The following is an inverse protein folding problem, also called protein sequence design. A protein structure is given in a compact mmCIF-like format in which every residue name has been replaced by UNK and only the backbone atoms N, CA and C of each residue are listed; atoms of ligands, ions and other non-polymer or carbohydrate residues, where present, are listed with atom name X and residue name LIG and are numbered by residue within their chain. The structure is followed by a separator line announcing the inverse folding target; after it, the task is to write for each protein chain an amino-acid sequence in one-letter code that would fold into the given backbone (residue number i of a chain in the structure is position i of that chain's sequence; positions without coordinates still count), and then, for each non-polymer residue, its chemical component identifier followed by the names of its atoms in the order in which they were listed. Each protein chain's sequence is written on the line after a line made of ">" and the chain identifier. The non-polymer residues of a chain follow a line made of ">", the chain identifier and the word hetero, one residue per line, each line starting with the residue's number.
data_IF_529366703314
#
_entry.id   IF_529366703314
#
_cell.length_a   1.000
_cell.length_b   1.000
_cell.length_c   1.000
_cell.angle_alpha   90.00
_cell.angle_beta   90.00
_cell.angle_gamma   90.00
#
_symmetry.space_group_name_H-M   'P 1'
#
loop_
_entity.id
_entity.type
_entity.pdbx_description
1 polymer ?
#
# COMPACT_ATOMS: atom_id res chain seq x y z
N UNK A 1 -10.58 -24.12 3.97
CA UNK A 1 -9.64 -23.61 3.12
C UNK A 1 -9.62 -22.38 3.26
N UNK A 2 -8.07 -21.76 3.33
CA UNK A 2 -7.93 -20.44 3.57
C UNK A 2 -7.92 -19.38 3.00
N UNK A 3 -9.57 -18.86 2.40
CA UNK A 3 -9.96 -18.70 1.58
C UNK A 3 -9.47 -17.22 0.61
N UNK A 4 -8.54 -16.50 1.46
CA UNK A 4 -7.52 -15.50 1.39
C UNK A 4 -6.35 -15.32 1.07
N UNK A 5 -5.84 -16.26 1.34
CA UNK A 5 -4.14 -17.01 0.87
C UNK A 5 -3.62 -16.63 -0.17
N UNK A 6 -4.53 -16.54 -1.56
CA UNK A 6 -4.06 -15.93 -2.90
C UNK A 6 -3.81 -14.28 -2.90
N UNK A 7 -5.24 -13.77 -2.30
CA UNK A 7 -4.99 -12.62 -1.83
C UNK A 7 -3.80 -11.95 -1.15
N UNK A 8 -3.49 -12.93 0.16
CA UNK A 8 -2.13 -12.11 0.79
C UNK A 8 -1.06 -12.11 -0.06
N UNK A 9 -0.78 -13.55 -0.49
CA UNK A 9 0.36 -13.65 -1.39
C UNK A 9 0.62 -12.71 -2.46
N UNK A 10 -0.50 -12.27 -3.05
CA UNK A 10 -0.26 -11.48 -3.80
C UNK A 10 -0.17 -10.29 -3.68
N UNK A 11 -0.54 -9.45 -2.21
CA UNK A 11 -0.25 -8.31 -1.92
C UNK A 11 0.84 -8.26 -1.23
N UNK A 12 1.50 -9.25 -0.35
CA UNK A 12 2.30 -9.27 0.29
C UNK A 12 3.56 -9.23 -0.83
N UNK A 13 3.58 -9.82 -2.31
CA UNK A 13 4.39 -9.99 -2.90
C UNK A 13 4.69 -8.21 -3.82
N UNK A 14 3.19 -7.54 -3.94
CA UNK A 14 3.40 -6.19 -4.37
C UNK A 14 3.99 -5.35 -3.59
N UNK A 15 3.77 -5.64 -2.10
CA UNK A 15 4.02 -4.29 -1.11
C UNK A 15 5.81 -4.76 -1.33
N UNK A 16 6.26 -6.16 -1.46
CA UNK A 16 7.69 -6.46 -1.06
C UNK A 16 8.07 -5.82 -2.38
N UNK A 17 7.78 -6.20 -3.63
CA UNK A 17 8.45 -5.64 -4.70
C UNK A 17 8.79 -3.90 -4.83
N UNK A 18 7.36 -3.15 -4.24
CA UNK A 18 7.37 -1.66 -4.40
C UNK A 18 8.15 -1.16 -3.33
N UNK A 19 8.63 -2.44 -2.21
CA UNK A 19 9.47 -1.51 -1.21
C UNK A 19 10.70 -1.63 -1.30
N UNK A 20 11.22 -3.13 -1.94
CA UNK A 20 12.61 -3.44 -1.76
C UNK A 20 13.56 -2.79 -2.97
N UNK A 21 12.33 -2.57 -4.10
CA UNK A 21 13.46 -1.41 -5.46
C UNK A 21 13.77 -0.02 -5.00
N UNK A 22 12.88 0.03 -4.14
CA UNK A 22 13.23 1.80 -4.27
C UNK A 22 14.06 1.75 -3.04
N UNK A 23 14.49 0.88 -2.22
CA UNK A 23 15.83 0.81 -0.77
C UNK A 23 17.23 0.83 -2.17
N UNK A 24 17.03 0.29 -3.57
CA UNK A 24 18.09 -0.38 -4.30
C UNK A 24 18.64 1.33 -5.21
N UNK A 25 17.53 1.62 -5.42
CA UNK A 25 17.94 3.24 -6.62
C UNK A 25 18.10 4.46 -5.45
N UNK A 26 18.19 4.62 -4.54
CA UNK A 26 18.16 6.01 -3.29
C UNK A 26 16.82 6.60 -3.45
N UNK A 27 15.51 5.97 -4.18
CA UNK A 27 14.51 6.50 -4.38
C UNK A 27 13.60 6.46 -3.02
N UNK A 28 13.92 6.11 -2.16
CA UNK A 28 13.41 6.29 -0.60
C UNK A 28 13.69 7.87 -0.26
N UNK A 29 15.08 8.24 -0.11
CA UNK A 29 15.26 9.13 0.32
C UNK A 29 14.86 10.19 -0.84
N UNK A 30 15.10 10.03 -2.14
CA UNK A 30 14.84 11.31 -2.92
C UNK A 30 13.10 11.40 -2.30
N UNK A 31 12.61 10.66 -2.26
CA UNK A 31 10.62 10.96 -2.24
C UNK A 31 10.88 11.85 -0.69
N UNK A 32 11.77 11.35 0.13
CA UNK A 32 11.55 12.55 1.78
C UNK A 32 12.33 13.55 1.45
N UNK A 33 13.33 13.87 0.63
CA UNK A 33 13.98 15.02 0.71
C UNK A 33 13.81 16.20 -0.07
N UNK A 34 13.42 15.18 -1.74
CA UNK A 34 13.07 16.01 -2.85
C UNK A 34 11.46 16.47 -2.76
N UNK A 35 10.64 15.77 -2.42
CA UNK A 35 9.37 15.58 -2.25
C UNK A 35 8.29 16.02 -1.04
N UNK A 36 8.40 15.20 0.16
CA UNK A 36 8.11 15.62 1.16
C UNK A 36 8.40 16.71 1.97
N UNK A 37 9.36 16.65 2.22
CA UNK A 37 9.99 18.15 2.88
C UNK A 37 9.44 19.28 1.56
N UNK A 38 9.11 19.40 0.64
CA UNK A 38 9.02 20.52 -0.48
C UNK A 38 7.66 20.33 0.23
N UNK A 39 6.66 19.82 0.32
CA UNK A 39 5.10 19.93 0.84
C UNK A 39 4.98 20.26 1.89
N UNK A 40 5.85 20.19 3.03
CA UNK A 40 5.58 20.47 4.76
C UNK A 40 6.20 19.43 5.82
N UNK A 41 6.57 18.36 5.10
CA UNK A 41 6.90 17.35 6.11
C UNK A 41 8.36 17.72 6.73
N UNK A 42 9.15 18.74 6.16
CA UNK A 42 10.38 19.13 6.63
C UNK A 42 10.60 18.99 8.18
N UNK A 43 11.85 18.68 8.83
CA UNK A 43 13.30 17.76 8.34
C UNK A 43 12.61 16.55 8.42
N UNK A 44 11.37 15.75 8.74
CA UNK A 44 10.91 14.64 8.62
C UNK A 44 10.45 13.37 7.14
N UNK A 45 10.91 14.77 6.39
CA UNK A 45 10.21 13.53 4.61
C UNK A 45 11.00 12.26 5.01
N UNK A 46 12.45 12.28 4.65
CA UNK A 46 13.18 11.12 4.63
C UNK A 46 12.79 10.12 5.49
N UNK A 47 12.29 10.57 6.70
CA UNK A 47 12.12 9.36 8.46
C UNK A 47 10.46 9.10 7.75
N UNK A 48 9.60 9.71 6.94
CA UNK A 48 8.17 9.52 6.80
C UNK A 48 8.48 8.28 5.86
N UNK A 49 9.14 8.68 4.76
CA UNK A 49 9.45 7.91 3.71
C UNK A 49 9.66 6.48 3.81
N UNK A 50 11.21 6.62 4.93
CA UNK A 50 11.29 5.13 5.33
C UNK A 50 10.57 4.08 6.62
N UNK A 51 9.70 5.20 7.38
CA UNK A 51 8.37 4.62 7.98
C UNK A 51 7.54 3.81 6.67
N UNK A 52 7.06 4.50 5.83
CA UNK A 52 6.32 4.16 4.82
C UNK A 52 6.69 2.55 4.25
N UNK A 53 8.12 2.27 3.48
CA UNK A 53 8.40 1.35 2.84
C UNK A 53 8.51 -0.04 3.67
N UNK A 54 9.13 0.56 5.02
CA UNK A 54 9.36 -0.38 6.30
C UNK A 54 7.77 -1.03 6.74
N UNK A 55 7.13 -0.42 6.81
CA UNK A 55 5.53 -0.57 7.38
C UNK A 55 4.52 -1.91 5.87
N UNK A 56 5.38 -1.47 5.12
CA UNK A 56 5.01 -2.29 3.62
C UNK A 56 5.58 -3.87 3.90
N UNK A 57 6.86 -3.98 4.29
CA UNK A 57 7.80 -5.01 4.41
C UNK A 57 7.07 -5.88 5.58
N UNK A 58 7.04 -4.86 6.30
CA UNK A 58 6.23 -5.80 7.97
C UNK A 58 4.77 -6.22 7.62
N UNK A 59 4.32 -5.55 6.85
CA UNK A 59 2.72 -5.63 6.29
C UNK A 59 2.72 -7.60 5.70
N UNK A 60 3.75 -7.27 4.40
CA UNK A 60 4.19 -8.14 3.86
C UNK A 60 4.14 -9.60 4.40
N UNK A 61 4.80 -9.88 5.41
CA UNK A 61 5.50 -10.85 6.27
C UNK A 61 4.11 -11.16 6.90
N UNK A 62 3.27 -9.96 7.56
CA UNK A 62 2.36 -10.36 8.29
C UNK A 62 1.20 -11.23 7.60
N UNK A 63 0.60 -10.58 6.43
CA UNK A 63 0.10 -11.14 5.65
C UNK A 63 0.32 -12.38 4.96
N UNK A 64 1.65 -13.25 4.75
CA UNK A 64 2.12 -14.69 4.94
C UNK A 64 1.94 -15.41 5.83
N UNK A 65 2.31 -14.94 6.86
CA UNK A 65 2.01 -15.43 8.48
C UNK A 65 0.80 -15.61 9.03
N UNK A 66 0.02 -14.87 8.13
CA UNK A 66 -1.55 -14.88 8.59
C UNK A 66 -1.46 -14.40 9.92
N UNK A 67 -0.77 -13.57 10.08
CA UNK A 67 -0.61 -12.63 11.66
C UNK A 67 -0.90 -11.59 12.01
N UNK A 68 -1.78 -10.57 12.93
CA UNK A 68 -2.24 -9.26 12.71
C UNK A 68 -2.53 -8.79 11.75
N UNK A 69 -3.24 -9.09 10.96
CA UNK A 69 -4.23 -8.82 9.63
C UNK A 69 -5.36 -7.72 9.43
N UNK A 70 -5.59 -7.53 10.62
CA UNK A 70 -6.35 -6.25 10.51
C UNK A 70 -5.20 -5.05 11.08
N UNK A 71 -4.22 -5.11 11.87
CA UNK A 71 -3.78 -3.98 11.76
C UNK A 71 -2.77 -4.02 10.55
N UNK A 72 -2.15 -4.78 10.39
CA UNK A 72 -1.33 -4.47 8.79
C UNK A 72 -2.57 -4.12 7.61
N UNK A 73 -3.33 -4.39 7.67
CA UNK A 73 -4.16 -3.92 6.29
C UNK A 73 -4.56 -2.77 7.30
N UNK A 74 -5.12 -2.17 8.23
CA UNK A 74 -5.29 -0.29 8.76
C UNK A 74 -4.13 0.39 8.29
N UNK A 75 -2.82 -0.05 8.66
CA UNK A 75 -1.23 0.86 8.64
C UNK A 75 -1.27 0.89 6.92
N UNK A 76 -1.49 -0.46 6.02
CA UNK A 76 -1.58 -0.16 4.97
C UNK A 76 -2.72 0.81 4.12
N UNK A 77 -3.52 0.74 4.25
CA UNK A 77 -4.88 1.70 4.30
C UNK A 77 -4.50 2.85 3.78
N UNK A 78 -3.70 3.30 5.75
CA UNK A 78 -3.59 4.47 5.65
C UNK A 78 -2.55 5.00 4.50
N UNK A 79 -2.05 4.18 4.44
CA UNK A 79 -0.88 4.91 3.64
C UNK A 79 -1.45 4.84 1.96
N UNK A 80 -2.17 3.90 1.93
CA UNK A 80 -2.35 3.93 0.17
C UNK A 80 -3.21 4.71 0.45
N UNK A 81 -4.32 5.35 1.20
CA UNK A 81 -5.30 6.98 1.10
C UNK A 81 -4.55 7.68 1.19
N UNK A 82 -3.34 7.60 2.16
CA UNK A 82 -2.22 9.37 1.83
C UNK A 82 -1.58 9.44 0.22
N UNK A 83 -1.60 8.44 -0.36
CA UNK A 83 -0.70 8.23 -1.68
C UNK A 83 -1.27 8.54 -2.13
N UNK A 84 -3.01 8.28 -1.96
CA UNK A 84 -3.81 8.81 -3.47
C UNK A 84 -3.71 10.71 -3.10
N UNK A 85 -4.30 11.20 -1.64
CA UNK A 85 -4.16 12.48 -1.52
C UNK A 85 -2.87 13.32 -1.67
N UNK A 86 -1.58 12.83 -1.47
CA UNK A 86 -0.85 13.51 -2.09
C UNK A 86 -0.25 13.31 -3.38
N UNK A 87 -0.24 12.03 -3.73
CA UNK A 87 0.71 11.86 -4.83
C UNK A 87 -0.22 11.48 -6.25
N UNK A 88 -1.53 10.77 -5.89
CA UNK A 88 -2.01 10.07 -7.18
C UNK A 88 -3.19 11.52 -7.66
N UNK A 89 -4.14 11.72 -6.59
CA UNK A 89 -5.26 12.65 -6.83
C UNK A 89 -5.04 13.26 -7.88
N UNK A 90 -3.53 14.27 -7.94
CA UNK A 90 -3.79 14.94 -9.18
C UNK A 90 -3.30 14.60 -10.55
N UNK A 91 -2.93 13.33 -10.81
CA UNK A 91 -2.71 12.44 -12.25
C UNK A 91 -4.22 12.04 -12.63
N UNK A 92 -5.22 11.89 -11.69
CA UNK A 92 -6.07 11.27 -11.91
C UNK A 92 -6.48 9.89 -11.91
N UNK A 93 -7.66 9.10 -12.08
CA UNK A 93 -7.43 7.41 -11.72
C UNK A 93 -6.69 6.64 -12.74
N UNK A 94 -6.47 7.12 -14.03
CA UNK A 94 -5.27 5.18 -14.78
C UNK A 94 -4.06 5.28 -14.11
N UNK A 95 -3.57 4.21 -13.97
CA UNK A 95 -2.49 4.00 -14.44
C UNK A 95 -1.99 3.96 -15.82
N UNK A 96 -2.24 3.13 -16.42
CA UNK A 96 -2.43 2.91 -18.10
C UNK A 96 -3.64 3.44 -18.94
N UNK A 97 -3.20 3.80 -20.05
CA UNK A 97 -3.79 3.99 -21.34
C UNK A 97 -4.77 5.69 -21.01
N UNK A 98 -5.80 5.71 -20.53
CA UNK A 98 -6.68 7.78 -20.02
C UNK A 98 -5.48 8.16 -19.42
N UNK A 99 -4.62 7.78 -18.97
CA UNK A 99 -3.87 8.36 -17.86
C UNK A 99 -2.63 7.62 -17.62
N UNK A 100 -1.67 8.00 -16.60
CA UNK A 100 -0.74 7.21 -15.83
C UNK A 100 -0.63 7.60 -14.58
N UNK A 101 0.15 6.97 -13.41
CA UNK A 101 0.51 7.16 -12.36
C UNK A 101 -0.88 7.35 -11.13
N UNK A 102 -2.23 7.09 -11.62
CA UNK A 102 -3.54 7.70 -11.31
C UNK A 102 -3.71 6.46 -10.09
N UNK A 103 -5.05 6.69 -9.37
CA UNK A 103 -5.72 6.15 -8.25
C UNK A 103 -5.77 4.76 -8.33
N UNK A 104 -6.23 4.40 -9.36
CA UNK A 104 -7.18 3.11 -9.62
C UNK A 104 -5.85 1.72 -8.92
N UNK A 105 -4.81 1.58 -9.18
CA UNK A 105 -3.95 0.72 -8.21
C UNK A 105 -3.94 0.55 -6.77
N UNK A 106 -4.20 2.20 -5.97
CA UNK A 106 -4.62 2.13 -4.73
C UNK A 106 -6.31 1.53 -4.76
N UNK A 107 -6.27 2.20 -4.96
CA UNK A 107 -7.99 1.74 -4.99
C UNK A 107 -8.12 -0.03 -4.67
N UNK A 108 -7.78 -0.54 -5.86
CA UNK A 108 -7.79 -1.71 -5.93
C UNK A 108 -7.16 -2.53 -4.58
N UNK A 109 -5.91 -2.01 -4.10
CA UNK A 109 -5.23 -2.62 -3.04
C UNK A 109 -5.94 -2.60 -2.01
N UNK A 110 -6.81 -1.19 -1.71
CA UNK A 110 -7.53 -0.79 -0.57
C UNK A 110 -8.95 -1.76 -0.09
N UNK A 111 -9.46 -2.01 -1.95
CA UNK A 111 -10.50 -3.24 -1.39
C UNK A 111 -10.17 -4.58 -1.13
N UNK A 112 -8.68 -5.00 -1.83
CA UNK A 112 -8.54 -6.21 -1.13
C UNK A 112 -8.00 -6.40 0.06
N UNK A 113 -7.47 -5.26 0.44
CA UNK A 113 -6.67 -5.33 2.13
C UNK A 113 -8.22 -5.92 2.69
N UNK A 114 -9.29 -5.00 2.42
CA UNK A 114 -10.85 -4.63 3.67
C UNK A 114 -11.04 -6.59 3.38
N UNK A 115 -10.73 -7.32 2.13
CA UNK A 115 -11.23 -8.23 1.75
C UNK A 115 -10.61 -9.99 2.54
N UNK A 116 -9.43 -8.85 2.34
CA UNK A 116 -8.53 -10.03 3.36
C UNK A 116 -8.78 -9.97 5.00
N UNK A 117 -9.39 -8.96 5.25
CA UNK A 117 -9.17 -8.50 6.68
C UNK A 117 -10.69 -9.11 6.90
N UNK A 118 -11.43 -8.89 6.52
CA UNK A 118 -13.19 -9.64 6.86
C UNK A 118 -13.80 -10.67 5.52
N UNK A 119 -12.75 -11.89 5.53
CA UNK A 119 -13.43 -12.70 5.16
C UNK A 119 -14.57 -13.50 5.67
N UNK A 120 -15.45 -13.66 4.67
CA UNK A 120 -16.86 -14.00 4.47
C UNK A 120 -17.83 -13.10 4.79
N UNK A 121 -17.43 -11.76 5.23
CA UNK A 121 -18.60 -10.98 5.79
C UNK A 121 -19.12 -10.09 4.38
N UNK A 122 -18.79 -10.39 3.08
CA UNK A 122 -19.24 -9.85 1.91
C UNK A 122 -19.97 -11.36 1.20
N UNK A 123 -19.64 -11.93 1.83
CA UNK A 123 -20.40 -13.18 1.17
C UNK A 123 -22.41 -13.41 0.93
N UNK A 124 -22.60 -13.11 0.00
CA UNK A 124 -24.52 -13.75 0.26
C UNK A 124 -24.89 -15.13 0.85
N UNK A 125 -25.22 -14.86 2.03
CA UNK A 125 -25.95 -16.23 2.24
C UNK A 125 -26.63 -16.87 1.22
N UNK A 126 -25.97 -18.15 0.96
CA UNK A 126 -26.72 -18.93 -0.29
C UNK A 126 -27.81 -19.92 0.65
N UNK A 127 -28.98 -19.26 1.02
CA UNK A 127 -29.79 -20.26 1.15
C UNK A 127 -30.10 -21.37 0.25
#
# INVERSE_FOLDING_TARGET
>A
MNGTLLLRLAVALILLTHSIFGIFNNGINDFGNLYLNQIGFAPFGVVIAWSIKLSHVVAAVLLILNKYIKLAGFVTIFVLIMGIILVHFQEGWFVVGGGRNGAEYNFLLIIVLVAIMYPGRFAKDTN
#
